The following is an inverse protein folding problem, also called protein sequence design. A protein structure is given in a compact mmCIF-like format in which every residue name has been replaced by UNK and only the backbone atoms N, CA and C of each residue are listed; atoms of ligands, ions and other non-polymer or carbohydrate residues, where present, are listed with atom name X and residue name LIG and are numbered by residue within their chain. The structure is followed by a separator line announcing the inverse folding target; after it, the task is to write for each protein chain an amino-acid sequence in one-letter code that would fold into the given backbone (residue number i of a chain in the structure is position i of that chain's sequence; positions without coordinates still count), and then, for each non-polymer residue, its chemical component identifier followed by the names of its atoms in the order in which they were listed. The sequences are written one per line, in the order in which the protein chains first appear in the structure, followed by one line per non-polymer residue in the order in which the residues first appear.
data_IF_980545244246
#
_entry.id   IF_980545244246
#
_cell.length_a   1.000
_cell.length_b   1.000
_cell.length_c   1.000
_cell.angle_alpha   90.00
_cell.angle_beta   90.00
_cell.angle_gamma   90.00
#
_symmetry.space_group_name_H-M   'P 1'
#
loop_
_entity.id
_entity.type
_entity.pdbx_description
1 polymer ?
#
# COMPACT_ATOMS: atom_id res chain seq x y z
N UNK A 1 -4.99 -13.14 8.13
CA UNK A 1 -3.83 -13.54 9.21
C UNK A 1 -3.52 -12.31 9.72
N UNK A 2 -4.35 -11.84 11.14
CA UNK A 2 -2.94 -10.68 11.38
C UNK A 2 -2.24 -11.80 12.45
N UNK A 3 -0.67 -11.22 12.01
CA UNK A 3 0.03 -11.38 12.53
C UNK A 3 0.81 -10.70 14.13
N UNK A 4 0.58 -10.96 15.23
CA UNK A 4 0.79 -10.01 16.49
C UNK A 4 2.25 -10.17 16.53
N UNK A 5 2.32 -8.56 16.29
CA UNK A 5 4.05 -8.02 16.23
C UNK A 5 4.69 -8.33 17.62
N UNK A 6 6.18 -8.79 17.72
CA UNK A 6 6.85 -9.28 18.77
C UNK A 6 8.49 -8.39 18.86
N UNK A 7 8.30 -7.58 19.82
CA UNK A 7 9.51 -6.76 19.85
C UNK A 7 10.79 -7.70 20.66
N UNK A 8 10.33 -9.00 20.75
CA UNK A 8 11.27 -10.39 21.09
C UNK A 8 11.94 -10.90 20.12
N UNK A 9 11.07 -11.33 19.37
CA UNK A 9 11.42 -11.79 18.07
C UNK A 9 11.87 -10.82 17.13
N UNK A 10 11.64 -9.34 17.09
CA UNK A 10 12.57 -8.50 15.90
C UNK A 10 14.38 -7.95 16.70
N UNK A 11 14.28 -8.15 18.46
CA UNK A 11 15.60 -8.01 19.28
C UNK A 11 16.32 -9.28 19.12
N UNK A 12 16.29 -10.48 18.78
CA UNK A 12 16.39 -11.62 18.68
C UNK A 12 17.14 -11.33 16.83
N UNK A 13 17.04 -10.97 16.05
CA UNK A 13 17.51 -10.89 14.52
C UNK A 13 18.77 -9.35 14.95
N UNK A 14 18.66 -8.76 15.68
CA UNK A 14 19.83 -7.71 15.60
C UNK A 14 19.79 -6.68 14.49
N UNK A 15 18.69 -6.41 14.38
CA UNK A 15 18.57 -5.03 13.53
C UNK A 15 19.26 -3.63 13.59
N UNK A 16 19.76 -3.34 12.12
CA UNK A 16 20.39 -2.12 12.38
C UNK A 16 19.39 -0.55 12.08
N UNK A 17 18.36 -1.48 11.27
CA UNK A 17 17.02 -0.66 10.86
C UNK A 17 15.35 -1.26 10.93
N UNK A 18 14.74 -0.96 11.59
CA UNK A 18 13.30 -1.44 11.62
C UNK A 18 12.64 -0.30 11.01
N UNK A 19 11.37 -0.84 10.14
CA UNK A 19 10.44 -0.21 9.24
C UNK A 19 9.52 -0.80 9.92
N UNK A 20 7.92 0.34 10.23
CA UNK A 20 6.48 0.30 10.42
C UNK A 20 5.64 1.03 9.33
N UNK A 21 5.15 -0.17 9.36
CA UNK A 21 3.84 0.65 8.92
C UNK A 21 3.03 1.66 9.49
N UNK A 22 2.46 2.95 8.68
CA UNK A 22 1.61 3.44 9.07
C UNK A 22 0.41 3.38 9.53
N UNK A 23 -0.20 3.04 8.50
CA UNK A 23 -1.90 2.16 8.51
C UNK A 23 -1.85 0.49 8.31
N UNK A 24 -2.84 -0.08 7.98
CA UNK A 24 -3.01 -1.19 8.21
C UNK A 24 -3.27 -2.30 8.88
N UNK A 25 -3.32 -3.46 8.69
CA UNK A 25 -3.34 -4.92 9.97
C UNK A 25 -2.14 -5.28 10.25
N UNK A 26 -0.97 -5.27 9.44
CA UNK A 26 0.29 -4.85 9.29
C UNK A 26 1.07 -3.92 10.30
N UNK A 27 0.55 -3.00 10.88
CA UNK A 27 0.93 -2.09 11.72
C UNK A 27 1.59 -2.36 13.00
N UNK A 28 2.60 -2.22 13.33
CA UNK A 28 2.78 -2.42 14.88
C UNK A 28 3.49 -1.35 15.36
N UNK A 29 2.83 -0.13 15.30
CA UNK A 29 2.56 1.35 16.11
C UNK A 29 2.86 1.12 17.34
N UNK A 30 1.61 0.02 18.05
CA UNK A 30 1.76 -0.12 19.22
C UNK A 30 2.93 -0.18 20.18
N UNK A 31 3.96 -0.61 19.32
CA UNK A 31 5.45 -1.44 19.28
C UNK A 31 6.02 -0.39 19.02
N UNK A 32 5.77 0.53 18.73
CA UNK A 32 6.97 1.76 18.42
C UNK A 32 8.03 1.93 19.59
N UNK A 33 7.67 2.03 20.46
CA UNK A 33 8.75 2.74 21.86
C UNK A 33 9.35 1.44 22.00
N UNK A 34 9.13 -0.05 22.30
CA UNK A 34 9.83 -0.92 22.27
C UNK A 34 10.78 -1.48 21.09
N UNK A 35 10.44 -1.05 19.78
CA UNK A 35 10.82 -1.39 18.57
C UNK A 35 12.25 -0.32 18.63
N UNK A 36 11.88 1.29 18.81
CA UNK A 36 12.87 2.06 18.94
C UNK A 36 13.86 1.76 19.90
N UNK A 37 14.09 1.26 21.18
CA UNK A 37 14.92 1.02 21.87
C UNK A 37 15.61 -0.48 21.46
N UNK A 38 15.55 -1.27 20.73
CA UNK A 38 16.35 -2.00 19.94
C UNK A 38 17.15 -1.33 18.82
N UNK A 39 16.51 -0.80 17.60
CA UNK A 39 17.53 -0.02 16.40
C UNK A 39 16.47 1.20 16.29
N UNK A 40 17.47 2.33 15.51
CA UNK A 40 16.31 2.93 14.76
C UNK A 40 15.42 2.87 14.24
N UNK A 41 14.26 3.32 14.23
CA UNK A 41 12.82 2.80 13.43
C UNK A 41 11.90 3.99 13.19
N UNK A 42 11.92 3.61 11.70
CA UNK A 42 11.01 4.46 11.18
C UNK A 42 9.53 4.07 10.76
N UNK A 43 8.81 4.88 10.54
CA UNK A 43 7.15 4.70 10.25
C UNK A 43 7.18 5.36 9.15
N UNK A 44 6.86 4.17 8.07
CA UNK A 44 6.43 4.62 7.07
C UNK A 44 5.19 4.34 6.26
N UNK A 45 4.39 5.12 6.39
CA UNK A 45 3.35 4.91 5.19
C UNK A 45 2.83 5.02 3.64
N UNK A 46 2.45 3.79 3.54
CA UNK A 46 2.04 3.33 2.05
C UNK A 46 0.51 3.81 1.66
N UNK A 47 -0.19 3.92 2.40
CA UNK A 47 -1.84 4.25 1.68
C UNK A 47 -1.88 5.43 0.89
N UNK A 48 -0.88 5.95 0.65
CA UNK A 48 -1.30 7.66 0.05
C UNK A 48 -0.19 7.60 -1.09
N UNK A 49 0.42 6.55 -1.55
CA UNK A 49 1.59 6.35 -2.66
C UNK A 49 1.77 5.38 -3.27
N UNK A 50 1.91 5.76 -4.58
CA UNK A 50 2.21 4.52 -5.63
C UNK A 50 3.82 3.76 -5.19
N UNK A 51 3.80 2.46 -5.33
CA UNK A 51 4.68 1.46 -4.81
C UNK A 51 6.06 2.07 -5.51
N UNK A 52 6.10 2.99 -6.56
CA UNK A 52 7.70 3.74 -6.63
C UNK A 52 8.00 4.70 -5.75
N UNK A 53 7.13 5.12 -6.00
CA UNK A 53 6.87 6.54 -4.87
C UNK A 53 7.66 5.62 -3.49
N UNK A 54 6.75 5.04 -2.55
CA UNK A 54 7.38 4.25 -1.64
C UNK A 54 8.92 3.37 -1.85
N UNK A 55 8.62 3.07 -2.61
CA UNK A 55 10.63 2.69 -3.38
C UNK A 55 11.64 3.19 -3.38
N UNK A 56 11.21 5.04 -3.71
CA UNK A 56 12.06 5.90 -3.62
C UNK A 56 12.78 6.02 -2.39
N UNK A 57 11.44 6.29 -1.62
CA UNK A 57 11.72 6.60 -0.19
C UNK A 57 12.76 5.82 0.88
N UNK A 58 12.26 4.47 0.17
CA UNK A 58 12.95 3.25 1.32
C UNK A 58 14.18 3.47 0.45
N UNK A 59 14.63 3.41 -0.76
CA UNK A 59 15.84 3.65 -1.27
C UNK A 59 17.19 4.41 -0.86
N UNK A 60 16.05 5.86 -0.40
CA UNK A 60 16.92 7.20 -0.03
C UNK A 60 17.28 6.51 1.28
N UNK A 61 16.68 5.63 2.50
CA UNK A 61 16.71 5.58 3.61
C UNK A 61 17.67 4.48 3.73
N UNK A 62 18.00 3.82 2.81
CA UNK A 62 18.94 2.85 2.76
C UNK A 62 20.22 2.44 1.82
N UNK A 63 20.01 3.96 1.38
CA UNK A 63 21.33 4.11 0.30
C UNK A 63 21.03 3.77 -0.70
N UNK A 64 20.30 3.28 -1.19
CA UNK A 64 20.17 2.27 -2.78
C UNK A 64 19.41 2.77 -3.84
N UNK A 65 19.71 4.27 -3.91
CA UNK A 65 18.51 5.26 -5.03
C UNK A 65 18.82 4.56 -6.08
N UNK A 66 20.13 4.43 -6.60
CA UNK A 66 20.34 3.53 -7.67
C UNK A 66 19.76 2.21 -8.52
N UNK A 67 19.50 1.28 -7.24
CA UNK A 67 18.69 0.19 -7.20
C UNK A 67 17.18 0.20 -7.33
N UNK A 68 16.57 1.23 -6.92
CA UNK A 68 15.28 1.78 -6.80
C UNK A 68 14.99 2.66 -8.54
N UNK A 69 15.66 3.39 -8.34
CA UNK A 69 15.78 4.18 -10.09
C UNK A 69 15.45 3.17 -10.93
N UNK A 70 16.57 1.90 -11.00
CA UNK A 70 16.61 0.84 -12.00
C UNK A 70 15.41 0.08 -11.97
N UNK A 71 15.35 0.05 -11.28
CA UNK A 71 13.80 -1.18 -11.00
C UNK A 71 12.57 -0.43 -11.78
N UNK A 72 12.70 1.13 -10.87
CA UNK A 72 11.52 1.62 -12.01
C UNK A 72 10.90 1.82 -12.92
N UNK A 73 12.67 2.21 -13.31
CA UNK A 73 12.78 2.38 -15.17
C UNK A 73 12.48 1.19 -15.55
N UNK A 74 13.12 0.04 -15.46
CA UNK A 74 12.58 -1.47 -15.92
C UNK A 74 11.19 -1.47 -15.89
N UNK A 75 10.70 -1.56 -15.03
CA UNK A 75 8.96 -1.26 -14.93
C UNK A 75 7.87 -0.31 -15.64
N UNK A 76 8.42 0.59 -15.81
CA UNK A 76 7.72 1.20 -16.60
C UNK A 76 8.20 1.25 -18.09
N UNK A 77 9.38 0.49 -18.38
CA UNK A 77 9.06 0.29 -19.76
C UNK A 77 8.32 -0.97 -20.39
N UNK A 78 8.37 -1.87 -19.45
CA UNK A 78 7.35 -2.90 -19.17
C UNK A 78 5.97 -2.28 -19.49
N UNK A 79 5.27 -1.27 -18.50
CA UNK A 79 3.88 -0.91 -18.20
C UNK A 79 3.51 0.07 -19.66
N UNK A 80 4.80 0.62 -20.36
CA UNK A 80 4.21 1.24 -21.42
C UNK A 80 4.06 -0.11 -22.30
N UNK A 81 4.82 -0.71 -22.69
CA UNK A 81 4.87 -2.13 -23.88
C UNK A 81 3.12 -2.84 -23.13
N UNK A 82 3.01 -3.21 -22.19
CA UNK A 82 1.60 -3.52 -21.61
C UNK A 82 0.73 -2.72 -22.36
N UNK A 83 0.80 -1.43 -21.78
CA UNK A 83 -0.50 -0.05 -22.16
C UNK A 83 -0.48 -0.64 -23.87
N UNK A 84 0.35 0.02 -24.49
CA UNK A 84 0.19 -0.82 -26.38
C UNK A 84 -0.62 -1.78 -26.45
N UNK A 85 -0.15 -2.67 -25.78
CA UNK A 85 -0.95 -4.24 -26.09
C UNK A 85 -2.39 -4.10 -25.64
N UNK A 86 -2.21 -3.67 -24.88
CA UNK A 86 -4.19 -3.84 -24.16
C UNK A 86 -5.32 -3.22 -24.49
N UNK A 87 -6.60 -3.74 -24.46
CA UNK A 87 -7.62 -3.02 -25.37
C UNK A 87 -8.42 -3.08 -23.62
N UNK A 88 -8.86 -1.73 -23.21
CA UNK A 88 -9.57 -1.65 -22.10
C UNK A 88 -10.80 -2.10 -22.17
N UNK A 89 -11.46 -2.46 -21.23
CA UNK A 89 -12.78 -2.72 -21.05
C UNK A 89 -13.53 -1.48 -20.78
N UNK A 90 -15.38 -1.58 -21.09
CA UNK A 90 -16.05 -0.02 -20.88
C UNK A 90 -15.35 0.31 -19.34
N UNK A 91 -15.43 1.75 -19.51
CA UNK A 91 -14.82 2.57 -18.37
C UNK A 91 -16.45 3.41 -17.98
N UNK A 92 -15.85 3.59 -16.92
CA UNK A 92 -15.45 3.61 -15.62
C UNK A 92 -15.14 2.04 -15.02
N UNK A 93 -14.12 1.73 -14.01
CA UNK A 93 -14.10 0.63 -13.60
C UNK A 93 -13.88 0.64 -11.99
N UNK A 94 -14.13 -0.67 -11.31
CA UNK A 94 -14.04 -0.07 -9.86
C UNK A 94 -12.68 -1.61 -9.62
N UNK A 95 -12.12 -1.13 -8.64
CA UNK A 95 -10.83 -2.31 -8.48
C UNK A 95 -11.37 -2.02 -6.77
N UNK A 96 -11.56 -3.67 -6.46
CA UNK A 96 -12.08 -4.45 -5.35
C UNK A 96 -11.30 -5.91 -4.43
N UNK A 97 -11.29 -5.28 -3.25
CA UNK A 97 -10.77 -6.93 -2.63
C UNK A 97 -12.37 -7.38 -2.33
N UNK A 98 -13.08 -8.21 -2.64
CA UNK A 98 -14.50 -8.85 -2.52
C UNK A 98 -14.18 -10.24 -1.03
N UNK A 99 -14.75 -10.03 0.51
CA UNK A 99 -14.36 -11.46 1.08
C UNK A 99 -15.82 -11.82 1.23
N UNK A 100 -16.03 -12.59 0.34
CA UNK A 100 -17.22 -13.48 0.50
C UNK A 100 -17.78 -14.12 1.82
N UNK A 101 -16.80 -14.59 2.77
CA UNK A 101 -17.25 -15.03 3.89
C UNK A 101 -18.21 -14.24 4.61
N UNK A 102 -17.58 -12.71 4.87
CA UNK A 102 -18.08 -11.74 5.40
C UNK A 102 -18.88 -10.70 4.88
N UNK A 103 -19.22 -10.86 3.30
CA UNK A 103 -20.18 -10.38 2.68
C UNK A 103 -19.48 -9.08 2.61
N UNK A 104 -18.27 -8.73 2.88
CA UNK A 104 -17.73 -7.17 3.00
C UNK A 104 -16.94 -7.31 1.52
N UNK A 105 -16.35 -5.63 1.29
CA UNK A 105 -15.49 -5.29 0.11
C UNK A 105 -14.55 -4.50 0.51
N UNK A 106 -13.22 -4.17 0.10
CA UNK A 106 -12.82 -2.90 0.09
C UNK A 106 -12.44 -2.55 -1.10
N UNK A 107 -13.20 -1.58 -1.25
CA UNK A 107 -12.81 -0.53 -2.37
C UNK A 107 -11.37 0.62 -2.82
N UNK A 108 -10.83 0.03 -3.91
CA UNK A 108 -9.48 0.67 -3.76
C UNK A 108 -9.68 2.23 -4.49
N UNK A 109 -9.24 2.79 -3.91
CA UNK A 109 -9.37 4.80 -4.50
C UNK A 109 -8.59 5.18 -5.19
N UNK A 110 -8.34 6.11 -6.09
CA UNK A 110 -6.87 6.78 -6.79
C UNK A 110 -5.74 7.07 -6.18
N UNK A 111 -6.29 7.17 -4.76
CA UNK A 111 -4.51 7.88 -3.81
C UNK A 111 -3.83 6.40 -3.61
N UNK A 112 -4.21 5.11 -3.43
CA UNK A 112 -3.85 3.68 -3.49
C UNK A 112 -3.24 3.77 -4.85
N UNK A 113 -1.77 2.83 -3.69
CA UNK A 113 -1.32 2.18 -5.24
C UNK A 113 -1.65 1.08 -6.24
N UNK A 114 -2.61 0.25 -6.05
CA UNK A 114 -3.62 0.34 -6.65
C UNK A 114 -4.10 0.74 -7.90
N UNK A 115 -4.74 1.87 -7.47
CA UNK A 115 -5.89 2.82 -7.65
C UNK A 115 -4.35 3.68 -8.94
N UNK A 116 -3.38 3.91 -8.45
CA UNK A 116 -2.15 4.43 -9.56
C UNK A 116 -1.81 3.86 -10.74
N UNK A 117 -1.34 2.70 -10.26
CA UNK A 117 -1.22 1.88 -10.80
C UNK A 117 -2.26 1.46 -12.29
N UNK A 118 -3.17 1.00 -11.84
CA UNK A 118 -4.64 1.32 -12.96
C UNK A 118 -4.92 2.43 -14.08
N UNK A 119 -4.29 3.72 -13.16
CA UNK A 119 -4.41 4.89 -13.49
C UNK A 119 -3.12 4.94 -14.82
N UNK A 120 -2.14 4.21 -14.31
CA UNK A 120 -0.86 3.74 -15.27
C UNK A 120 -0.95 3.25 -16.58
N UNK A 121 -1.38 2.28 -16.30
CA UNK A 121 -2.60 1.09 -17.59
C UNK A 121 -3.44 2.32 -18.30
N UNK A 122 -4.08 3.36 -18.05
CA UNK A 122 -4.81 3.87 -18.20
C UNK A 122 -6.35 3.49 -18.53
N UNK A 123 -6.53 2.91 -17.47
CA UNK A 123 -8.04 2.79 -16.86
C UNK A 123 -8.32 4.16 -15.74
N UNK A 124 -9.76 4.10 -16.27
CA UNK A 124 -10.37 5.63 -15.13
C UNK A 124 -10.84 4.79 -13.60
N UNK A 125 -10.92 5.30 -12.69
CA UNK A 125 -11.49 4.07 -11.53
C UNK A 125 -13.22 5.40 -11.64
N UNK A 126 -13.79 4.47 -11.09
CA UNK A 126 -15.06 4.75 -10.83
C UNK A 126 -15.48 5.85 -9.69
N UNK A 127 -15.98 7.26 -9.57
CA UNK A 127 -16.85 7.65 -8.90
C UNK A 127 -17.50 7.10 -7.87
N UNK A 128 -17.49 7.47 -6.40
CA UNK A 128 -17.95 6.21 -5.46
C UNK A 128 -19.34 7.42 -5.21
N UNK A 129 -20.56 6.69 -5.18
CA UNK A 129 -21.80 6.59 -5.11
C UNK A 129 -22.13 7.66 -3.78
N UNK A 130 -22.81 8.76 -3.72
CA UNK A 130 -23.43 9.56 -3.16
C UNK A 130 -23.86 8.74 -1.77
N UNK A 131 -23.58 8.69 -0.78
CA UNK A 131 -24.84 7.81 0.63
C UNK A 131 -24.22 6.56 0.67
N UNK A 132 -22.74 5.76 0.49
CA UNK A 132 -22.08 5.07 0.57
C UNK A 132 -21.81 4.73 1.91
N UNK A 133 -22.52 3.81 3.01
CA UNK A 133 -22.14 3.56 4.15
C UNK A 133 -20.48 2.67 4.46
N UNK A 134 -19.64 3.91 4.80
CA UNK A 134 -18.22 3.46 4.60
C UNK A 134 -17.94 3.24 6.46
N UNK A 135 -17.44 2.20 6.27
CA UNK A 135 -16.58 1.96 7.98
C UNK A 135 -14.93 2.20 7.69
N UNK A 136 -14.70 2.67 9.37
CA UNK A 136 -13.01 3.10 9.42
C UNK A 136 -12.52 1.69 10.44
N UNK A 137 -12.83 0.61 10.73
CA UNK A 137 -12.28 -0.24 11.58
C UNK A 137 -10.42 -0.54 11.26
N UNK A 138 -10.52 -0.38 9.98
CA UNK A 138 -8.91 -0.69 9.96
C UNK A 138 -7.68 0.92 10.14
N UNK A 139 -8.69 2.13 10.69
CA UNK A 139 -8.43 3.00 10.75
C UNK A 139 -8.68 4.04 9.49
N UNK A 140 -7.81 5.26 10.00
CA UNK A 140 -8.25 6.32 8.88
C UNK A 140 -6.99 6.16 7.62
N UNK A 141 -8.00 5.50 6.47
CA UNK A 141 -7.03 5.34 5.63
C UNK A 141 -7.30 5.98 4.13
N UNK A 142 -6.26 6.27 3.65
CA UNK A 142 -6.77 6.70 1.80
C UNK A 142 -7.11 6.26 0.63
N UNK A 143 -5.96 4.70 0.61
CA UNK A 143 -6.03 4.20 -0.13
C UNK A 143 -7.70 2.89 -0.50
N UNK A 144 -8.48 2.66 0.89
CA UNK A 144 -9.47 2.12 1.13
C UNK A 144 -10.57 2.64 1.36
N UNK A 145 -12.00 2.24 1.23
CA UNK A 145 -13.36 2.33 1.30
C UNK A 145 -14.01 1.14 1.53
N UNK A 146 -14.03 0.76 2.79
CA UNK A 146 -14.57 -0.47 3.33
C UNK A 146 -15.96 -0.54 3.34
N UNK A 147 -16.64 -1.46 2.08
CA UNK A 147 -18.29 -1.35 1.98
C UNK A 147 -18.53 -2.69 3.10
N UNK A 148 -19.63 -2.84 3.22
CA UNK A 148 -20.35 -3.88 4.40
C UNK A 148 -20.31 -3.17 5.74
N UNK A 149 -21.30 -3.77 6.27
CA UNK A 149 -21.33 -3.45 8.03
C UNK A 149 -22.91 -3.36 8.30
#
# INVERSE_FOLDING_TARGET
YIGEPSAEAVAAQMPDLILISATGGDSALALYDQLSAIAPTLIINYDDKSWQELLTQLGTITGQETQAADRIAAFDKQLAQVKQQMKLPPQPVNAIVYTAAAHTANLWTTDSAQGKLLHQLGFTLAALPDGLHTSTSQGKRHDIIMLGG
#
